data_IF_710583272521
#
_entry.id   IF_710583272521
#
_cell.length_a   1.000
_cell.length_b   1.000
_cell.length_c   1.000
_cell.angle_alpha   90.00
_cell.angle_beta   90.00
_cell.angle_gamma   90.00
#
_symmetry.space_group_name_H-M   'P 1'
#
loop_
_entity.id
_entity.type
_entity.pdbx_description
1 polymer ?
#
# COMPACT_ATOMS: atom_id res chain seq x y z
N UNK A 1 1.08 5.84 24.28
CA UNK A 1 1.21 4.24 24.22
C UNK A 1 -0.12 4.26 22.77
N UNK A 2 -1.11 4.95 23.20
CA UNK A 2 -2.49 5.16 22.24
C UNK A 2 -2.14 5.83 20.99
N UNK A 3 -1.20 7.11 21.32
CA UNK A 3 -0.99 7.65 19.94
C UNK A 3 0.18 6.94 18.66
N UNK A 4 1.36 6.09 19.77
CA UNK A 4 1.93 5.27 19.16
C UNK A 4 1.25 3.70 18.25
N UNK A 5 -0.08 3.05 19.11
CA UNK A 5 -0.53 2.26 18.43
C UNK A 5 -1.28 2.78 17.41
N UNK A 6 -1.87 3.82 17.25
CA UNK A 6 -2.67 4.58 16.28
C UNK A 6 -1.75 4.77 15.05
N UNK A 7 -0.82 5.23 15.19
CA UNK A 7 0.82 5.49 14.27
C UNK A 7 0.93 4.32 12.93
N UNK A 8 1.36 3.11 14.25
CA UNK A 8 1.06 1.76 13.43
C UNK A 8 0.51 0.92 13.00
N UNK A 9 -0.60 1.44 13.33
CA UNK A 9 -2.04 0.52 12.49
C UNK A 9 -2.36 1.51 11.23
N UNK A 10 -1.84 3.18 11.25
CA UNK A 10 -2.69 3.64 10.01
C UNK A 10 -1.28 3.32 9.21
N UNK A 11 0.04 2.88 9.60
CA UNK A 11 0.74 2.52 8.56
C UNK A 11 0.78 1.37 7.77
N UNK A 12 -0.46 0.28 8.68
CA UNK A 12 -0.81 -0.77 8.36
C UNK A 12 -1.69 -0.43 7.27
N UNK A 13 -2.92 0.25 7.31
CA UNK A 13 -3.54 0.88 6.77
C UNK A 13 -3.10 1.17 5.38
N UNK A 14 -2.90 1.91 5.58
CA UNK A 14 -2.14 2.52 4.39
C UNK A 14 -1.25 1.14 3.15
N UNK A 15 -0.28 0.11 3.71
CA UNK A 15 -0.05 -0.91 3.26
C UNK A 15 -1.19 -1.96 2.68
N UNK A 16 -2.19 -1.75 3.36
CA UNK A 16 -3.23 -2.66 3.21
C UNK A 16 -4.24 -1.93 2.24
N UNK A 17 -3.91 -0.87 1.82
CA UNK A 17 -4.81 0.23 1.14
C UNK A 17 -3.91 0.19 -0.29
N UNK A 18 -2.75 0.42 -0.55
CA UNK A 18 -1.67 0.25 -1.58
C UNK A 18 -2.19 -1.22 -2.18
N UNK A 19 -1.72 -2.36 -1.57
CA UNK A 19 -1.83 -3.50 -1.99
C UNK A 19 -3.10 -4.06 -2.83
N UNK A 20 -4.27 -3.56 -2.41
CA UNK A 20 -6.07 -3.38 -2.67
C UNK A 20 -5.94 -2.38 -4.09
N UNK A 21 -5.24 -1.45 -4.54
CA UNK A 21 -5.51 -0.66 -5.21
C UNK A 21 -4.20 -1.22 -6.35
N UNK A 22 -3.09 -1.90 -6.18
CA UNK A 22 -2.32 -2.49 -7.14
C UNK A 22 -2.76 -3.77 -7.16
N UNK A 23 -3.41 -4.18 -6.82
CA UNK A 23 -4.39 -5.93 -7.24
C UNK A 23 -5.25 -4.94 -7.96
N UNK A 24 -6.27 -4.49 -8.09
CA UNK A 24 -7.37 -3.66 -8.81
C UNK A 24 -6.12 -3.53 -10.44
N UNK A 25 -5.39 -2.61 -10.50
CA UNK A 25 -4.49 -2.11 -11.49
C UNK A 25 -4.06 -3.56 -12.18
N UNK A 26 -3.60 -4.46 -11.51
CA UNK A 26 -3.05 -5.90 -11.80
C UNK A 26 -4.39 -6.74 -12.86
N UNK A 27 -5.47 -6.72 -12.15
CA UNK A 27 -6.42 -7.33 -12.80
C UNK A 27 -7.14 -6.66 -13.94
N UNK A 28 -6.78 -4.82 -14.14
CA UNK A 28 -7.38 -4.46 -15.43
C UNK A 28 -6.13 -4.70 -16.21
N UNK A 29 -5.16 -4.98 -15.56
CA UNK A 29 -3.80 -5.28 -17.07
C UNK A 29 -4.37 -6.88 -17.37
N UNK A 30 -4.79 -7.65 -16.50
CA UNK A 30 -5.03 -9.12 -16.75
C UNK A 30 -6.17 -9.01 -17.97
N UNK A 31 -7.32 -8.27 -17.39
CA UNK A 31 -8.41 -8.08 -18.75
C UNK A 31 -8.20 -7.44 -19.89
N UNK A 32 -7.12 -6.61 -20.07
CA UNK A 32 -6.50 -6.35 -21.52
C UNK A 32 -5.90 -7.13 -22.45
N UNK A 33 -4.74 -8.22 -21.53
CA UNK A 33 -4.13 -9.22 -22.21
C UNK A 33 -5.10 -10.24 -22.51
N UNK A 34 -6.40 -10.83 -21.81
CA UNK A 34 -7.15 -11.82 -22.13
C UNK A 34 -7.95 -11.20 -22.94
N UNK A 35 -8.42 -9.79 -23.19
CA UNK A 35 -9.22 -9.42 -24.59
C UNK A 35 -8.29 -9.83 -25.78
N UNK A 36 -6.72 -9.50 -25.43
CA UNK A 36 -6.22 -9.90 -26.59
C UNK A 36 -5.79 -10.73 -26.72
N UNK A 37 -6.05 -12.11 -26.07
CA UNK A 37 -6.03 -13.46 -26.25
C UNK A 37 -7.39 -13.76 -27.08
N UNK A 38 -8.51 -13.22 -26.54
CA UNK A 38 -9.98 -13.62 -27.45
C UNK A 38 -10.02 -13.20 -29.16
N UNK A 39 -9.02 -11.80 -29.55
CA UNK A 39 -9.07 -11.46 -30.70
C UNK A 39 -8.57 -12.38 -31.32
N UNK A 40 -7.09 -12.86 -30.63
CA UNK A 40 -6.40 -14.16 -30.98
C UNK A 40 -7.04 -15.19 -31.69
N UNK A 41 -7.99 -15.66 -30.60
CA UNK A 41 -8.78 -16.53 -31.38
C UNK A 41 -9.61 -16.32 -32.55
N UNK A 42 -10.08 -15.15 -32.50
CA UNK A 42 -10.84 -14.98 -33.85
C UNK A 42 -9.85 -15.14 -35.06
N UNK A 43 -8.60 -14.39 -34.93
CA UNK A 43 -7.65 -14.44 -35.88
C UNK A 43 -6.83 -15.90 -36.21
N UNK A 44 -7.73 -16.79 -35.42
CA UNK A 44 -7.41 -17.95 -35.84
C UNK A 44 -7.12 -18.77 -36.96
N UNK A 45 -8.08 -18.52 -37.89
CA UNK A 45 -8.51 -18.95 -39.11
C UNK A 45 -8.04 -18.12 -39.92
N UNK A 46 -7.47 -17.21 -39.90
CA UNK A 46 -6.52 -16.13 -40.50
C UNK A 46 -5.37 -17.20 -40.71
N UNK A 47 -5.05 -18.13 -40.15
CA UNK A 47 -3.12 -18.75 -39.95
C UNK A 47 -2.98 -19.99 -41.10
N UNK A 48 -4.28 -19.65 -42.18
CA UNK A 48 -4.02 -20.74 -43.10
C UNK A 48 -4.26 -19.88 -44.59
N UNK A 49 -4.49 -18.71 -44.14
CA UNK A 49 -4.27 -18.16 -45.51
C UNK A 49 -2.61 -17.39 -45.75
N UNK A 50 -2.81 -16.93 -47.05
CA UNK A 50 -1.81 -16.27 -47.02
C UNK A 50 -2.08 -14.90 -46.91
N UNK A 51 -0.81 -13.75 -46.93
CA UNK A 51 -1.02 -12.57 -46.70
C UNK A 51 -1.18 -11.78 -47.83
N UNK A 52 -2.50 -11.71 -48.11
CA UNK A 52 -2.94 -10.78 -49.33
C UNK A 52 -3.69 -9.75 -49.34
N UNK A 53 -4.57 -8.89 -49.79
CA UNK A 53 -5.09 -7.35 -49.80
C UNK A 53 -6.30 -7.81 -48.48
N UNK A 54 -6.90 -9.16 -48.56
CA UNK A 54 -8.55 -9.68 -48.27
C UNK A 54 -7.78 -10.04 -46.50
N UNK A 55 -6.94 -11.02 -46.55
CA UNK A 55 -6.40 -11.47 -44.97
C UNK A 55 -5.69 -9.94 -44.12
N UNK A 56 -5.30 -8.94 -44.89
CA UNK A 56 -4.68 -7.65 -44.07
C UNK A 56 -5.84 -6.88 -43.63
N UNK A 57 -7.19 -7.14 -44.82
CA UNK A 57 -7.92 -6.14 -44.63
C UNK A 57 -8.70 -7.17 -43.35
N UNK A 58 -9.01 -7.84 -43.19
CA UNK A 58 -9.84 -8.74 -41.70
C UNK A 58 -8.76 -8.43 -40.54
N UNK A 59 -7.83 -8.70 -40.81
CA UNK A 59 -6.60 -8.13 -39.80
C UNK A 59 -6.97 -7.29 -39.26
N UNK A 60 -6.89 -6.27 -40.53
CA UNK A 60 -7.33 -5.14 -39.68
C UNK A 60 -8.30 -4.59 -38.95
N UNK A 61 -9.47 -5.24 -39.33
CA UNK A 61 -11.07 -5.11 -38.84
C UNK A 61 -10.79 -5.50 -38.06
N UNK A 62 -10.23 -6.87 -37.13
CA UNK A 62 -9.87 -6.96 -35.62
C UNK A 62 -9.14 -6.54 -35.23
N UNK A 63 -8.56 -5.61 -35.00
CA UNK A 63 -7.00 -4.41 -34.57
C UNK A 63 -8.40 -3.72 -34.58
N UNK A 64 -9.32 -3.02 -35.35
CA UNK A 64 -10.51 -2.12 -34.74
C UNK A 64 -11.25 -2.46 -33.97
N UNK A 65 -11.88 -3.48 -33.62
CA UNK A 65 -12.52 -3.80 -32.42
C UNK A 65 -11.78 -3.62 -30.94
N UNK A 66 -10.31 -3.56 -31.30
CA UNK A 66 -9.66 -3.29 -29.85
C UNK A 66 -8.97 -1.91 -29.63
N UNK A 67 -8.99 -0.60 -29.19
CA UNK A 67 -8.28 0.02 -28.83
C UNK A 67 -6.89 -0.13 -28.32
N UNK A 68 -7.16 -0.74 -27.50
CA UNK A 68 -5.44 -1.04 -26.93
C UNK A 68 -4.56 -2.04 -27.69
N UNK A 69 -5.04 -2.75 -28.97
CA UNK A 69 -4.34 -3.12 -29.72
C UNK A 69 -3.45 -2.25 -30.85
N UNK A 70 -2.24 -2.72 -30.53
CA UNK A 70 -1.27 -1.80 -31.36
C UNK A 70 -1.42 -2.17 -32.94
N UNK A 71 -1.40 -3.41 -33.07
CA UNK A 71 -0.75 -4.55 -33.63
C UNK A 71 -1.23 -6.08 -33.59
N UNK A 72 -1.75 -6.65 -35.04
CA UNK A 72 -1.94 -7.85 -34.93
C UNK A 72 -0.97 -8.32 -36.06
N UNK A 73 -0.57 -10.00 -35.49
CA UNK A 73 0.34 -10.16 -36.56
C UNK A 73 0.54 -11.99 -36.23
N UNK A 74 0.54 -12.35 -37.74
CA UNK A 74 0.16 -13.58 -37.90
C UNK A 74 2.07 -14.11 -38.29
N UNK A 75 2.21 -15.79 -37.61
CA UNK A 75 3.81 -16.17 -37.40
C UNK A 75 3.53 -17.75 -38.02
N UNK A 76 3.94 -18.04 -38.58
CA UNK A 76 4.41 -19.57 -38.90
C UNK A 76 5.64 -20.00 -39.20
N UNK A 77 5.84 -20.90 -38.67
CA UNK A 77 7.69 -21.98 -38.18
C UNK A 77 8.45 -20.81 -37.32
N UNK A 78 7.82 -19.77 -36.33
CA UNK A 78 8.67 -18.79 -35.79
C UNK A 78 8.79 -17.57 -36.80
N UNK A 79 8.70 -17.30 -37.78
CA UNK A 79 8.42 -16.52 -38.67
C UNK A 79 6.98 -15.58 -38.92
N UNK A 80 7.08 -14.46 -38.39
CA UNK A 80 6.05 -12.99 -38.84
C UNK A 80 5.39 -13.17 -40.57
N UNK A 81 4.50 -14.10 -41.11
CA UNK A 81 4.35 -13.54 -42.55
C UNK A 81 3.29 -12.67 -42.83
N UNK A 82 2.82 -12.19 -42.06
CA UNK A 82 1.10 -11.24 -42.17
C UNK A 82 1.33 -10.19 -41.16
N UNK A 83 1.41 -8.72 -41.07
CA UNK A 83 0.97 -8.33 -39.80
C UNK A 83 -0.20 -6.45 -40.21
N UNK A 84 -0.42 -6.56 -39.04
CA UNK A 84 -0.81 -4.97 -39.69
C UNK A 84 0.12 -3.63 -39.52
N UNK A 85 0.87 -3.64 -38.78
CA UNK A 85 2.02 -2.58 -38.44
C UNK A 85 3.67 -2.58 -39.16
N UNK A 86 3.52 -1.65 -39.91
CA UNK A 86 5.03 -1.80 -40.50
C UNK A 86 6.33 -2.21 -39.57
N UNK A 87 5.97 -1.44 -38.10
CA UNK A 87 6.72 -1.95 -37.11
C UNK A 87 7.15 -3.27 -36.30
N UNK A 88 6.30 -4.16 -37.12
CA UNK A 88 6.61 -5.36 -36.46
C UNK A 88 7.07 -5.97 -37.67
N UNK A 89 8.15 -6.20 -38.45
CA UNK A 89 8.00 -6.45 -39.56
C UNK A 89 8.05 -8.05 -39.72
N UNK A 90 7.72 -8.13 -41.04
CA UNK A 90 7.72 -9.73 -41.62
C UNK A 90 9.47 -10.22 -41.67
N UNK A 91 9.04 -11.50 -40.72
CA UNK A 91 10.70 -12.10 -40.60
C UNK A 91 10.85 -12.79 -39.31
N UNK A 92 11.69 -13.29 -38.84
CA UNK A 92 11.98 -13.60 -37.58
C UNK A 92 11.08 -13.28 -36.52
N UNK A 93 10.59 -14.29 -35.49
CA UNK A 93 10.21 -14.05 -34.62
C UNK A 93 11.21 -13.82 -33.61
N UNK A 94 10.87 -12.87 -32.44
CA UNK A 94 12.17 -12.16 -31.51
C UNK A 94 12.71 -13.72 -31.25
N UNK A 95 14.01 -13.56 -30.69
CA UNK A 95 14.70 -15.21 -30.09
C UNK A 95 13.93 -15.49 -28.92
N UNK A 96 13.77 -16.80 -28.90
CA UNK A 96 12.95 -17.46 -27.35
C UNK A 96 13.45 -16.91 -26.54
N UNK A 97 14.89 -16.86 -26.37
CA UNK A 97 15.13 -15.76 -24.99
C UNK A 97 14.62 -14.76 -24.27
N UNK A 98 14.20 -13.92 -25.17
CA UNK A 98 13.36 -12.81 -25.38
C UNK A 98 12.25 -12.96 -24.39
N UNK A 99 11.71 -14.28 -24.79
CA UNK A 99 10.19 -14.19 -24.26
C UNK A 99 9.91 -15.06 -23.36
N UNK A 100 9.31 -14.54 -22.25
CA UNK A 100 8.73 -14.96 -20.80
C UNK A 100 7.66 -15.81 -20.81
N UNK A 101 7.32 -17.03 -21.38
CA UNK A 101 6.66 -17.56 -21.17
C UNK A 101 5.62 -17.04 -22.59
N UNK A 102 4.82 -16.17 -22.88
CA UNK A 102 3.86 -15.93 -24.06
C UNK A 102 4.52 -14.19 -24.02
N UNK A 103 4.99 -14.27 -23.15
CA UNK A 103 5.28 -12.39 -23.27
C UNK A 103 6.41 -12.34 -23.39
N UNK A 104 6.67 -10.82 -24.16
CA UNK A 104 7.77 -10.18 -24.90
C UNK A 104 7.33 -8.30 -24.28
N UNK A 105 8.54 -8.05 -23.65
CA UNK A 105 8.88 -6.25 -24.23
C UNK A 105 9.44 -5.86 -25.43
N UNK A 106 8.84 -5.22 -26.23
CA UNK A 106 9.81 -4.91 -27.21
C UNK A 106 9.90 -3.30 -27.06
N UNK A 107 11.30 -2.47 -27.30
CA UNK A 107 11.32 -1.14 -27.18
C UNK A 107 11.66 -0.92 -28.92
N UNK A 108 11.02 0.32 -29.14
CA UNK A 108 10.87 1.16 -30.46
C UNK A 108 12.42 1.54 -30.58
N UNK A 109 12.73 1.46 -32.16
CA UNK A 109 14.01 2.03 -32.58
C UNK A 109 13.72 3.66 -31.89
N UNK A 110 12.36 3.95 -32.14
CA UNK A 110 12.29 5.56 -32.08
C UNK A 110 12.61 5.99 -30.12
N UNK A 111 14.11 6.61 -29.82
CA UNK A 111 14.17 7.37 -28.30
C UNK A 111 12.83 7.58 -28.03
N UNK A 112 11.43 8.30 -28.59
CA UNK A 112 10.43 8.67 -27.87
C UNK A 112 8.87 8.04 -28.00
N UNK A 113 9.02 6.76 -28.40
CA UNK A 113 8.06 5.95 -28.11
C UNK A 113 7.73 5.45 -27.40
N UNK A 114 6.46 5.12 -26.86
CA UNK A 114 6.16 3.79 -25.40
C UNK A 114 6.31 2.15 -25.81
N UNK A 115 7.52 1.59 -25.16
CA UNK A 115 6.81 0.43 -25.38
C UNK A 115 6.23 -0.45 -25.84
N UNK A 116 6.36 -1.71 -26.46
CA UNK A 116 4.84 -2.49 -26.46
C UNK A 116 5.31 -3.90 -25.93
N UNK A 117 3.68 -4.64 -25.36
CA UNK A 117 3.94 -5.27 -24.81
C UNK A 117 3.03 -6.74 -26.20
N UNK A 118 4.18 -7.78 -26.40
CA UNK A 118 3.34 -8.51 -27.14
C UNK A 118 3.06 -9.53 -26.29
N UNK A 119 2.04 -10.35 -26.39
CA UNK A 119 1.64 -11.68 -26.08
C UNK A 119 1.18 -12.51 -27.63
N UNK A 120 1.90 -13.78 -27.49
CA UNK A 120 2.03 -14.63 -28.30
C UNK A 120 0.82 -15.93 -28.05
N UNK A 121 0.14 -16.38 -28.80
CA UNK A 121 -1.14 -17.60 -28.48
C UNK A 121 -0.90 -18.11 -29.48
N UNK A 122 -0.11 -19.58 -29.40
CA UNK A 122 0.13 -20.94 -30.25
C UNK A 122 -1.23 -21.52 -30.42
N UNK A 123 -1.00 -21.83 -31.84
CA UNK A 123 -1.92 -22.85 -32.45
C UNK A 123 -1.69 -24.08 -33.49
N UNK A 124 -2.87 -24.64 -33.92
CA UNK A 124 -2.24 -25.72 -34.69
C UNK A 124 -1.46 -25.30 -36.04
N UNK A 125 -1.94 -24.40 -36.41
CA UNK A 125 -1.24 -23.62 -38.01
C UNK A 125 -0.43 -22.60 -37.51
N UNK A 126 0.02 -22.35 -36.62
CA UNK A 126 0.81 -20.79 -36.36
C UNK A 126 0.48 -20.59 -35.15
N UNK A 127 1.29 -19.02 -35.05
CA UNK A 127 1.19 -18.02 -33.77
C UNK A 127 0.60 -16.79 -34.23
N UNK A 128 -0.58 -16.29 -33.54
CA UNK A 128 -0.63 -14.93 -33.32
C UNK A 128 -0.19 -14.41 -32.57
N UNK A 129 0.16 -13.33 -32.99
CA UNK A 129 1.07 -12.40 -32.07
C UNK A 129 0.30 -11.09 -31.68
N UNK A 130 -0.33 -10.55 -30.78
CA UNK A 130 -1.18 -9.02 -30.05
C UNK A 130 0.55 -8.31 -29.64
N UNK A 131 0.15 -7.10 -30.06
CA UNK A 131 0.57 -5.84 -29.49
C UNK A 131 0.20 -4.98 -28.76
N UNK A 132 -0.03 -4.77 -27.77
CA UNK A 132 -0.54 -3.67 -26.66
C UNK A 132 0.56 -2.49 -26.22
N UNK A 133 -0.22 -1.29 -26.99
CA UNK A 133 0.44 -0.40 -26.82
C UNK A 133 0.64 0.22 -24.96
N UNK A 134 1.74 0.23 -24.36
CA UNK A 134 2.33 0.71 -22.76
C UNK A 134 1.51 1.88 -22.58
N UNK A 135 1.24 2.78 -23.23
CA UNK A 135 0.22 3.64 -22.89
C UNK A 135 -0.96 3.53 -22.37
N UNK A 136 -1.43 2.46 -22.18
CA UNK A 136 -2.78 1.98 -21.79
C UNK A 136 -2.21 1.25 -20.18
N UNK A 137 -0.86 0.91 -20.04
CA UNK A 137 -0.45 0.05 -18.60
C UNK A 137 -0.30 1.79 -17.97
N UNK A 138 0.52 2.23 -18.42
CA UNK A 138 0.88 3.83 -18.00
C UNK A 138 -0.52 4.26 -17.43
N UNK A 139 -1.47 4.69 -17.96
CA UNK A 139 -2.85 4.94 -17.91
C UNK A 139 -3.32 4.48 -16.58
N UNK A 140 -3.67 3.02 -16.29
CA UNK A 140 -4.14 2.15 -15.46
C UNK A 140 -2.76 2.50 -14.18
N UNK A 141 -1.64 2.30 -14.33
CA UNK A 141 -1.02 2.65 -13.10
C UNK A 141 -0.87 4.13 -12.75
N UNK A 142 -1.17 5.02 -13.77
CA UNK A 142 -1.35 6.08 -13.20
C UNK A 142 -2.49 6.51 -12.23
N UNK A 143 -3.51 5.98 -12.82
CA UNK A 143 -5.06 6.44 -12.29
C UNK A 143 -4.67 5.98 -10.18
N UNK A 144 -3.86 4.57 -9.58
CA UNK A 144 -3.18 4.08 -9.07
C UNK A 144 -2.65 5.83 -8.22
N UNK A 145 -3.74 6.55 -7.95
CA UNK A 145 -2.78 8.22 -7.63
C UNK A 145 -2.30 8.02 -6.44
N UNK A 146 -2.65 6.62 -4.99
CA UNK A 146 -1.92 6.57 -3.87
C UNK A 146 -0.95 5.92 -3.77
N UNK A 147 -0.05 5.25 -4.84
CA UNK A 147 1.22 4.77 -4.60
C UNK A 147 1.79 5.11 -5.51
N UNK A 148 2.87 6.05 -4.84
CA UNK A 148 4.18 6.85 -5.60
C UNK A 148 4.51 6.23 -7.15
N UNK A 149 5.40 4.86 -6.76
CA UNK A 149 6.43 4.37 -7.53
C UNK A 149 5.11 2.64 -8.00
N UNK A 150 4.56 2.86 -8.82
CA UNK A 150 4.54 1.59 -9.60
C UNK A 150 5.22 1.10 -10.71
N UNK A 151 6.08 0.14 -10.82
CA UNK A 151 7.04 -0.48 -11.70
C UNK A 151 6.25 -1.84 -12.01
N UNK A 152 6.28 -1.70 -13.92
CA UNK A 152 5.48 -3.53 -14.33
C UNK A 152 6.81 -3.50 -14.38
N UNK A 153 7.13 -5.36 -14.27
CA UNK A 153 7.94 -6.39 -14.08
C UNK A 153 7.63 -7.22 -15.29
N UNK A 154 8.50 -7.84 -15.97
CA UNK A 154 8.33 -9.18 -16.90
C UNK A 154 9.72 -9.46 -16.93
N UNK A 155 9.77 -10.77 -16.00
CA UNK A 155 10.96 -11.23 -15.92
C UNK A 155 11.91 -9.99 -15.56
N UNK A 156 13.33 -10.03 -16.16
CA UNK A 156 14.42 -8.79 -15.78
C UNK A 156 13.94 -7.29 -16.41
N UNK A 157 13.53 -7.47 -16.90
CA UNK A 157 13.12 -5.99 -17.13
C UNK A 157 11.61 -5.14 -16.40
N UNK A 158 12.40 -3.86 -16.08
CA UNK A 158 11.37 -3.35 -15.31
C UNK A 158 11.11 -1.80 -15.89
N UNK A 159 9.92 -1.82 -15.76
CA UNK A 159 9.29 -0.89 -16.68
C UNK A 159 9.06 0.43 -15.41
N UNK A 160 9.38 1.72 -15.33
CA UNK A 160 8.82 2.70 -14.89
C UNK A 160 7.12 2.86 -15.16
N UNK A 161 6.43 3.69 -14.61
CA UNK A 161 5.43 4.48 -14.88
C UNK A 161 5.27 4.93 -16.51
N UNK A 162 6.33 6.09 -16.70
CA UNK A 162 6.56 6.72 -17.91
C UNK A 162 7.34 5.32 -19.34
N UNK A 163 7.39 4.26 -19.38
CA UNK A 163 7.52 3.58 -20.04
C UNK A 163 9.34 2.76 -20.16
N UNK A 164 10.06 3.72 -19.17
CA UNK A 164 11.02 3.38 -19.65
C UNK A 164 11.73 2.27 -18.93
N UNK A 165 13.14 1.57 -18.81
CA UNK A 165 13.44 1.02 -18.42
C UNK A 165 13.95 1.24 -17.35
N UNK A 166 14.35 0.66 -16.01
CA UNK A 166 14.56 1.35 -15.09
C UNK A 166 15.46 -0.19 -14.08
N UNK A 167 16.11 -0.10 -13.39
CA UNK A 167 17.22 -0.70 -12.69
C UNK A 167 16.36 -0.64 -11.50
N UNK A 168 15.68 -1.53 -10.44
CA UNK A 168 15.78 -1.87 -9.48
C UNK A 168 16.79 -1.25 -8.72
N UNK A 169 16.88 -0.17 -8.10
CA UNK A 169 17.60 0.63 -7.47
C UNK A 169 17.12 0.09 -5.84
N UNK A 170 18.08 -0.06 -4.68
CA UNK A 170 18.02 -1.01 -3.25
C UNK A 170 17.48 0.67 -3.02
N UNK A 171 17.91 1.75 -3.18
CA UNK A 171 17.96 3.03 -2.76
C UNK A 171 16.70 3.74 -2.28
N UNK A 172 15.32 3.38 -2.63
CA UNK A 172 14.29 3.89 -2.27
C UNK A 172 13.80 3.76 -0.70
N UNK A 173 14.25 4.09 -0.13
CA UNK A 173 13.87 3.81 1.57
C UNK A 173 12.06 3.59 1.77
N UNK A 174 12.21 2.54 1.72
CA UNK A 174 10.95 1.90 1.95
C UNK A 174 9.82 0.76 1.55
N UNK A 175 9.06 0.74 1.84
CA UNK A 175 8.00 -0.80 2.17
C UNK A 175 8.14 -1.22 0.68
N UNK A 176 8.79 -1.97 0.32
CA UNK A 176 8.56 -2.82 -1.41
C UNK A 176 7.91 -3.39 -1.55
N UNK A 177 6.84 -4.01 -2.04
CA UNK A 177 6.07 -5.09 -2.59
C UNK A 177 5.69 -5.64 -4.11
N UNK A 178 5.37 -6.51 -3.83
CA UNK A 178 5.37 -7.15 -5.70
C UNK A 178 3.97 -7.85 -5.30
N UNK A 179 3.53 -7.73 -6.54
CA UNK A 179 2.11 -8.34 -6.90
C UNK A 179 2.18 -9.23 -8.38
N UNK A 180 1.96 -9.91 -8.12
CA UNK A 180 2.18 -11.48 -9.37
C UNK A 180 0.87 -11.80 -10.07
N UNK A 181 1.05 -11.68 -11.38
CA UNK A 181 -0.56 -12.00 -12.30
C UNK A 181 -0.75 -13.56 -11.65
N UNK A 182 -1.83 -14.22 -12.01
CA UNK A 182 -1.86 -15.35 -11.35
C UNK A 182 -2.04 -15.82 -13.08
N UNK A 183 -2.19 -15.42 -14.38
CA UNK A 183 -2.38 -15.71 -15.37
C UNK A 183 -0.77 -15.81 -16.28
N UNK A 184 -0.70 -14.55 -16.17
CA UNK A 184 0.43 -13.80 -17.04
C UNK A 184 1.94 -13.82 -16.38
N UNK A 185 2.88 -14.11 -16.75
CA UNK A 185 4.55 -13.96 -16.13
C UNK A 185 5.00 -12.18 -16.43
N UNK A 186 3.76 -11.53 -15.59
CA UNK A 186 3.90 -10.33 -15.33
C UNK A 186 3.57 -9.95 -13.67
N UNK A 187 4.28 -9.10 -13.25
CA UNK A 187 4.29 -7.91 -11.78
C UNK A 187 4.27 -7.02 -11.37
N UNK A 188 3.71 -6.59 -10.97
CA UNK A 188 3.65 -5.23 -10.22
C UNK A 188 4.53 -4.63 -8.81
N UNK A 189 5.40 -4.11 -9.18
CA UNK A 189 6.33 -3.59 -7.64
C UNK A 189 6.02 -2.21 -7.85
N UNK A 190 5.58 -1.97 -6.40
CA UNK A 190 5.21 -0.61 -5.57
C UNK A 190 6.31 -0.60 -4.47
N UNK A 191 6.63 0.67 -4.43
CA UNK A 191 7.51 1.17 -3.44
C UNK A 191 6.43 1.94 -1.87
N UNK A 192 6.40 2.04 -1.19
CA UNK A 192 5.64 2.98 -0.39
C UNK A 192 7.18 3.71 0.53
N UNK A 193 7.20 5.27 0.17
CA UNK A 193 8.27 5.75 0.71
C UNK A 193 8.30 5.81 2.25
N UNK A 194 8.89 5.86 3.01
CA UNK A 194 9.03 5.85 4.51
C UNK A 194 8.17 7.74 4.61
N UNK A 195 8.99 8.82 3.72
CA UNK A 195 8.06 10.39 4.07
C UNK A 195 6.85 10.17 3.93
N UNK A 196 6.41 9.37 2.65
CA UNK A 196 4.78 8.90 2.72
C UNK A 196 4.22 7.98 4.15
N UNK A 197 4.92 7.45 4.36
CA UNK A 197 4.17 6.47 5.68
C UNK A 197 4.18 7.31 6.98
N UNK A 198 5.01 8.22 6.82
CA UNK A 198 5.10 9.08 8.10
C UNK A 198 3.89 10.63 8.10
N UNK A 199 3.98 10.56 6.64
CA UNK A 199 3.00 12.15 6.71
C UNK A 199 1.43 11.70 6.79
N UNK A 200 1.31 10.17 5.85
CA UNK A 200 -0.37 10.01 5.93
C UNK A 200 -0.61 9.09 7.83
N UNK A 201 0.58 8.81 8.04
CA UNK A 201 0.56 8.53 9.63
C UNK A 201 0.05 9.47 10.99
N UNK A 202 0.88 10.35 9.98
CA UNK A 202 0.82 11.82 10.62
C UNK A 202 -0.82 12.93 10.74
N UNK A 203 -0.81 13.14 9.37
CA UNK A 203 -2.13 12.98 8.78
C UNK A 203 -3.35 12.69 9.30
N UNK A 204 -3.69 11.23 9.86
CA UNK A 204 -4.42 10.81 10.17
C UNK A 204 -4.56 10.45 11.89
N UNK A 205 -3.08 10.76 12.37
CA UNK A 205 -3.25 10.89 13.74
C UNK A 205 -3.31 12.30 14.57
N UNK A 206 -3.08 13.22 13.73
CA UNK A 206 -2.92 14.15 14.79
C UNK A 206 -3.82 14.43 15.72
N UNK A 207 -5.32 14.43 15.36
CA UNK A 207 -6.33 14.79 15.72
C UNK A 207 -6.57 13.70 17.37
N UNK A 208 -5.64 13.06 17.50
CA UNK A 208 -5.81 12.11 18.59
C UNK A 208 -5.01 12.88 20.03
N UNK A 209 -3.84 13.89 19.33
CA UNK A 209 -3.42 14.76 20.39
C UNK A 209 -3.85 15.24 20.89
N UNK A 210 -5.14 16.29 20.71
CA UNK A 210 -5.84 17.14 21.59
C UNK A 210 -6.57 15.47 22.42
N UNK A 211 -7.52 14.79 22.23
CA UNK A 211 -8.22 13.97 22.46
C UNK A 211 -7.38 13.42 23.73
N UNK A 212 -5.81 12.91 23.64
CA UNK A 212 -5.13 12.38 24.73
C UNK A 212 -4.49 13.68 25.62
N UNK A 213 -4.32 14.36 25.23
CA UNK A 213 -4.02 16.22 26.23
C UNK A 213 -5.21 16.30 27.53
N UNK A 214 -6.72 16.26 26.49
CA UNK A 214 -7.54 16.78 27.44
C UNK A 214 -8.36 15.53 28.27
N UNK A 215 -8.60 14.11 27.83
CA UNK A 215 -7.84 12.72 28.65
C UNK A 215 -6.95 12.91 29.79
N UNK A 216 -5.80 13.23 29.23
CA UNK A 216 -5.09 13.66 30.71
C UNK A 216 -5.35 14.37 31.65
N UNK A 217 -5.48 15.59 31.25
CA UNK A 217 -6.08 16.66 32.11
C UNK A 217 -6.96 16.23 32.84
N UNK A 218 -8.24 15.49 32.35
CA UNK A 218 -9.45 15.10 33.06
C UNK A 218 -9.04 13.66 34.12
N UNK A 219 -8.42 12.97 33.29
CA UNK A 219 -8.16 12.38 34.39
C UNK A 219 -6.99 12.54 35.47
N UNK A 220 -5.99 13.72 35.28
CA UNK A 220 -5.34 14.42 36.64
C UNK A 220 -6.70 14.72 37.50
N UNK A 221 -7.73 15.49 36.60
CA UNK A 221 -8.18 16.28 37.59
C UNK A 221 -9.24 15.11 39.03
N UNK A 222 -9.28 14.30 37.99
CA UNK A 222 -10.52 12.98 38.84
C UNK A 222 -9.63 12.26 39.95
N UNK A 223 -8.32 12.23 39.49
CA UNK A 223 -7.27 11.65 40.78
C UNK A 223 -6.86 12.72 41.49
N UNK A 224 -6.77 14.37 41.60
CA UNK A 224 -7.04 14.78 42.09
C UNK A 224 -7.80 14.88 43.96
N UNK A 225 -9.30 14.75 42.67
CA UNK A 225 -9.79 15.37 43.40
C UNK A 225 -10.12 13.75 44.91
N UNK A 226 -9.39 12.67 44.11
CA UNK A 226 -9.50 11.79 44.89
C UNK A 226 -8.41 11.47 46.21
N UNK A 227 -7.43 12.71 46.07
CA UNK A 227 -6.55 12.49 47.25
C UNK A 227 -6.98 12.99 48.68
N UNK A 228 -6.32 11.81 49.67
CA UNK A 228 -7.17 12.17 50.59
C UNK A 228 -6.79 13.74 50.89
N UNK A 229 -7.17 14.65 52.04
CA UNK A 229 -6.88 15.41 52.29
C UNK A 229 -5.27 15.65 53.00
N UNK A 230 -4.73 16.64 52.48
CA UNK A 230 -3.13 17.23 53.34
C UNK A 230 -3.18 16.58 55.48
N UNK A 231 -2.32 16.14 55.45
CA UNK A 231 -2.32 15.70 56.55
C UNK A 231 -2.55 16.99 57.33
N UNK A 232 -2.85 18.02 57.20
CA UNK A 232 -2.94 19.70 57.69
C UNK A 232 -4.31 20.03 57.73
N UNK A 233 -4.98 19.87 56.46
CA UNK A 233 -6.57 19.47 56.32
C UNK A 233 -7.00 18.74 56.93
N UNK A 234 -6.57 17.27 57.26
CA UNK A 234 -7.10 16.25 58.40
C UNK A 234 -7.20 16.76 59.81
N UNK A 235 -6.25 17.73 60.20
CA UNK A 235 -5.77 18.31 61.39
C UNK A 235 -6.69 19.06 61.83
N UNK A 236 -6.92 20.33 60.62
CA UNK A 236 -8.10 21.78 60.76
C UNK A 236 -9.87 20.27 61.16
N UNK A 237 -9.75 20.19 60.02
CA UNK A 237 -11.45 19.49 59.96
C UNK A 237 -11.46 18.74 61.37
N UNK A 238 -10.18 17.75 61.86
CA UNK A 238 -10.71 16.91 63.37
C UNK A 238 -10.80 18.02 64.54
N UNK A 239 -10.20 19.54 64.07
CA UNK A 239 -10.27 20.33 65.22
C UNK A 239 -12.02 20.70 65.26
N UNK A 240 -12.33 21.60 63.68
CA UNK A 240 -13.33 21.90 63.65
C UNK A 240 -14.67 20.79 64.03
N UNK A 241 -14.49 19.60 64.11
CA UNK A 241 -15.31 18.62 64.48
C UNK A 241 -15.47 18.09 65.57
N UNK A 242 -14.54 18.73 66.61
CA UNK A 242 -13.72 18.58 68.17
C UNK A 242 -13.43 17.03 68.56
N UNK A 243 -12.79 16.59 67.83
CA UNK A 243 -12.45 15.34 67.44
C UNK A 243 -11.05 14.84 68.46
N UNK A 244 -10.33 16.47 68.91
CA UNK A 244 -9.62 16.26 70.12
C UNK A 244 -10.35 16.49 70.96
N UNK A 245 -9.92 15.54 72.45
CA UNK A 245 -10.79 15.67 73.58
C UNK A 245 -9.58 15.84 74.67
N UNK A 246 -9.20 16.28 75.81
CA UNK A 246 -8.51 16.82 76.79
C UNK A 246 -8.38 15.92 77.84
N UNK A 247 -7.73 14.79 78.14
CA UNK A 247 -7.61 14.55 79.22
C UNK A 247 -6.70 14.63 80.19
N UNK A 248 -6.91 14.24 81.82
CA UNK A 248 -6.62 15.02 82.54
C UNK A 248 -5.55 13.59 83.11
N UNK A 249 -4.31 14.09 83.34
CA UNK A 249 -3.58 12.93 84.04
C UNK A 249 -3.12 13.57 85.39
N UNK A 250 -3.60 12.89 86.94
CA UNK A 250 -3.18 13.26 88.18
C UNK A 250 -1.49 13.41 88.21
N UNK A 251 -0.77 14.22 88.71
CA UNK A 251 0.17 14.29 89.42
C UNK A 251 0.33 13.82 90.82
N UNK A 252 0.99 12.95 91.22
CA UNK A 252 1.05 13.09 92.68
C UNK A 252 1.88 13.06 93.32
N UNK A 253 2.51 13.87 94.65
CA UNK A 253 4.26 13.85 95.14
C UNK A 253 4.11 12.46 95.81
N UNK A 254 5.38 11.81 95.62
CA UNK A 254 5.82 10.58 96.27
C UNK A 254 5.75 10.75 97.50
N UNK A 255 5.68 11.68 97.96
CA UNK A 255 6.65 12.19 99.52
C UNK A 255 5.02 12.12 100.72
N UNK A 256 4.31 12.17 99.99
CA UNK A 256 2.66 12.99 100.71
C UNK A 256 1.64 11.89 100.25
N UNK A 257 1.77 11.51 98.79
CA UNK A 257 0.72 11.50 97.88
C UNK A 257 -0.95 12.37 97.75
N UNK A 258 -0.61 13.51 97.88
CA UNK A 258 -1.00 14.98 97.60
C UNK A 258 -1.16 15.07 96.00
N UNK A 259 -2.36 15.28 95.28
CA UNK A 259 -2.14 15.98 94.46
C UNK A 259 -1.57 17.49 94.46
N UNK A 260 -0.70 16.90 93.56
CA UNK A 260 0.34 18.29 93.02
C UNK A 260 0.32 19.18 91.66
N UNK A 261 -0.70 18.42 91.02
CA UNK A 261 -0.97 19.11 89.63
C UNK A 261 -1.55 18.20 88.81
N UNK A 262 -2.18 18.81 87.62
CA UNK A 262 -2.52 17.54 86.66
C UNK A 262 -1.68 18.04 85.22
N UNK A 263 -1.91 17.33 84.30
CA UNK A 263 -1.00 16.99 82.69
C UNK A 263 -2.38 17.11 82.45
N UNK A 264 -2.06 17.99 81.36
CA UNK A 264 -3.67 17.97 80.05
C UNK A 264 -2.76 16.70 79.19
N UNK A 265 -3.37 16.14 78.73
CA UNK A 265 -2.83 15.31 77.31
C UNK A 265 -4.26 15.61 76.00
N UNK A 266 -3.85 15.62 75.02
CA UNK A 266 -5.19 15.84 74.54
C UNK A 266 -4.61 14.83 73.24
N UNK A 267 -5.87 13.71 72.89
CA UNK A 267 -6.43 12.85 72.50
C UNK A 267 -7.02 13.18 71.51
N UNK A 268 -6.68 12.82 70.40
CA UNK A 268 -7.10 12.18 68.94
C UNK A 268 -8.06 11.03 68.97
N UNK A 269 -9.42 11.26 68.72
CA UNK A 269 -10.52 10.05 68.34
C UNK A 269 -11.00 10.44 67.07
N UNK A 270 -10.43 9.69 65.71
CA UNK A 270 -10.51 9.22 64.83
C UNK A 270 -11.67 8.65 64.47
#
# INVERSE_FOLDING_TARGET
>A
FIILLTFFWKKAELVNDSQIRVNFALGYIENILNQNNSISQEAEHLLLNNCNADTQHELSNLLLKRPQLRALSLARQEAVFCSTHPGLPVGPVAEKEQWRHDMLIRFPEDTGTLPWILLRTPYKNGTVITATDYYFIQDIISVVHAVPAIRFRLGNTVLSASGKNVTLLPDDSGIQKESHSKKYPFSLIYIIPVKMQLTYAWKQAWYMIPVAIFGGILTAFLLSRRRPSSPLDMLKNALAHGEFRPYFQPIISAKNHQLTGCEVLIRWHH
#
